data_IF_988436031880
#
_entry.id   IF_988436031880
#
_cell.length_a   1.000
_cell.length_b   1.000
_cell.length_c   1.000
_cell.angle_alpha   90.00
_cell.angle_beta   90.00
_cell.angle_gamma   90.00
#
_symmetry.space_group_name_H-M   'P 1'
#
loop_
_entity.id
_entity.type
_entity.pdbx_description
1 polymer ?
#
# COMPACT_ATOMS: atom_id res chain seq x y z
N UNK A 1 -8.03 24.82 -14.08
CA UNK A 1 -7.21 23.79 -13.64
C UNK A 1 -7.96 22.65 -12.89
N UNK A 2 -8.14 22.96 -11.89
CA UNK A 2 -9.07 21.90 -10.89
C UNK A 2 -9.99 21.00 -11.52
N UNK A 3 -11.16 21.48 -12.76
CA UNK A 3 -12.17 20.34 -13.16
C UNK A 3 -11.19 19.91 -13.79
N UNK A 4 -10.50 19.98 -15.02
CA UNK A 4 -9.88 18.98 -15.40
C UNK A 4 -9.00 17.91 -14.80
N UNK A 5 -8.38 18.53 -13.64
CA UNK A 5 -7.72 17.30 -12.70
C UNK A 5 -8.90 16.32 -12.07
N UNK A 6 -9.89 16.91 -11.49
CA UNK A 6 -10.66 15.94 -11.33
C UNK A 6 -11.59 15.06 -12.32
N UNK A 7 -11.61 15.29 -13.25
CA UNK A 7 -12.26 14.61 -14.70
C UNK A 7 -11.20 13.53 -14.50
N UNK A 8 -9.76 13.99 -14.54
CA UNK A 8 -8.93 12.80 -15.11
C UNK A 8 -8.80 11.84 -13.82
N UNK A 9 -8.68 12.14 -12.55
CA UNK A 9 -8.67 11.27 -11.64
C UNK A 9 -9.80 11.14 -11.14
N UNK A 10 -11.09 11.01 -11.72
CA UNK A 10 -12.30 10.01 -11.87
C UNK A 10 -12.32 9.07 -13.01
N UNK A 11 -11.60 9.36 -14.30
CA UNK A 11 -10.94 8.24 -15.64
C UNK A 11 -10.16 7.24 -15.01
N UNK A 12 -8.99 7.82 -14.13
CA UNK A 12 -7.87 6.93 -14.30
C UNK A 12 -8.53 6.47 -12.98
N UNK A 13 -9.14 6.47 -11.88
CA UNK A 13 -9.51 5.91 -10.86
C UNK A 13 -10.25 4.49 -12.00
N UNK A 14 -11.47 4.97 -12.17
CA UNK A 14 -12.55 3.87 -12.90
C UNK A 14 -11.68 3.22 -13.79
N UNK A 15 -11.02 3.04 -14.64
CA UNK A 15 -10.04 2.49 -15.36
C UNK A 15 -9.41 1.21 -14.49
N UNK A 16 -8.34 2.46 -13.44
CA UNK A 16 -7.80 1.36 -12.70
C UNK A 16 -8.29 0.34 -11.81
N UNK A 17 -9.57 0.72 -11.44
CA UNK A 17 -10.43 -0.60 -10.60
C UNK A 17 -10.57 -1.05 -11.52
N UNK A 18 -10.89 -1.03 -12.59
CA UNK A 18 -11.60 -2.16 -13.96
C UNK A 18 -10.53 -3.48 -13.73
N UNK A 19 -8.98 -2.65 -14.16
CA UNK A 19 -7.77 -3.38 -14.33
C UNK A 19 -7.40 -4.15 -13.33
N UNK A 20 -7.33 -3.76 -11.82
CA UNK A 20 -7.26 -4.08 -10.83
C UNK A 20 -8.40 -5.27 -10.41
N UNK A 21 -9.79 -5.29 -10.88
CA UNK A 21 -10.31 -6.45 -10.84
C UNK A 21 -9.76 -7.33 -11.89
N UNK A 22 -9.57 -7.14 -13.43
CA UNK A 22 -9.37 -8.48 -14.05
C UNK A 22 -8.17 -8.95 -13.48
N UNK A 23 -6.80 -8.23 -12.82
CA UNK A 23 -5.59 -8.35 -12.49
C UNK A 23 -5.57 -9.45 -11.71
N UNK A 24 -6.29 -8.95 -10.19
CA UNK A 24 -6.53 -9.63 -9.04
C UNK A 24 -6.92 -10.99 -9.46
N UNK A 25 -8.38 -11.21 -10.43
CA UNK A 25 -9.03 -12.33 -10.79
C UNK A 25 -7.97 -13.37 -11.15
N UNK A 26 -7.22 -13.03 -12.90
CA UNK A 26 -6.03 -13.85 -12.88
C UNK A 26 -5.01 -14.05 -11.96
N UNK A 27 -5.09 -12.97 -11.36
CA UNK A 27 -3.22 -14.17 -10.51
C UNK A 27 -3.97 -14.81 -9.32
N UNK A 28 -5.33 -14.55 -9.21
CA UNK A 28 -6.21 -15.71 -7.74
C UNK A 28 -6.25 -16.71 -9.09
N UNK A 29 -6.41 -16.63 -9.86
CA UNK A 29 -6.43 -18.43 -10.81
C UNK A 29 -5.15 -18.92 -10.84
N UNK A 30 -4.11 -18.52 -11.37
CA UNK A 30 -3.10 -18.48 -11.32
C UNK A 30 -2.69 -19.16 -10.08
N UNK A 31 -2.86 -18.38 -8.50
CA UNK A 31 -2.23 -18.78 -7.23
C UNK A 31 -3.35 -20.27 -6.68
N UNK A 32 -4.50 -20.52 -7.13
CA UNK A 32 -5.27 -21.84 -7.35
C UNK A 32 -5.15 -22.45 -7.83
N UNK A 33 -3.90 -22.60 -9.19
CA UNK A 33 -3.61 -23.27 -9.97
C UNK A 33 -2.43 -24.40 -9.87
N UNK A 34 -1.07 -23.18 -8.81
CA UNK A 34 -0.25 -23.87 -8.70
C UNK A 34 0.15 -23.60 -6.88
N UNK A 35 -0.91 -23.60 -6.48
CA UNK A 35 -0.86 -23.09 -4.74
C UNK A 35 -2.39 -24.56 -4.19
N UNK A 36 -1.34 -25.20 -2.94
CA UNK A 36 -2.98 -25.77 -2.40
C UNK A 36 -4.16 -24.89 -1.96
N UNK A 37 -5.16 -25.38 -1.67
CA UNK A 37 -6.39 -25.03 -1.17
C UNK A 37 -5.94 -23.98 0.32
N UNK A 38 -5.05 -24.64 1.12
CA UNK A 38 -5.00 -24.30 2.31
C UNK A 38 -3.94 -23.10 2.12
N UNK A 39 -3.10 -22.64 1.30
CA UNK A 39 -2.38 -21.74 1.16
C UNK A 39 -3.61 -20.05 0.62
N UNK A 40 -4.08 -20.58 0.04
CA UNK A 40 -5.85 -19.63 -0.08
C UNK A 40 -6.31 -19.21 1.28
N UNK A 41 -6.59 -20.32 1.94
CA UNK A 41 -7.13 -20.36 3.41
C UNK A 41 -6.40 -19.27 3.93
N UNK A 42 -5.06 -19.39 3.91
CA UNK A 42 -4.16 -18.89 4.80
C UNK A 42 -4.18 -17.26 4.18
N UNK A 43 -3.70 -17.25 3.26
CA UNK A 43 -3.65 -15.70 2.36
C UNK A 43 -5.18 -15.06 2.39
N UNK A 44 -6.26 -15.39 2.72
CA UNK A 44 -7.57 -15.07 3.02
C UNK A 44 -7.52 -14.59 4.78
N UNK A 45 -7.09 -15.14 5.23
CA UNK A 45 -7.39 -15.30 6.78
C UNK A 45 -6.05 -13.96 7.29
N UNK A 46 -4.75 -14.16 6.65
CA UNK A 46 -4.08 -12.97 7.05
C UNK A 46 -4.58 -11.90 6.47
N UNK A 47 -5.10 -11.72 5.27
CA UNK A 47 -5.60 -10.67 4.47
C UNK A 47 -7.01 -9.94 5.38
N UNK A 48 -7.44 -11.08 5.48
CA UNK A 48 -8.38 -10.18 6.67
C UNK A 48 -8.39 -9.68 8.24
N UNK A 49 -7.29 -10.65 8.41
CA UNK A 49 -6.67 -9.90 9.81
C UNK A 49 -5.85 -8.96 9.79
N UNK A 50 -5.33 -8.86 9.28
CA UNK A 50 -4.25 -7.56 8.92
C UNK A 50 -5.55 -6.41 8.15
N UNK A 51 -6.21 -6.62 7.42
CA UNK A 51 -7.03 -5.51 6.87
C UNK A 51 -7.78 -5.38 8.11
N UNK A 52 -8.62 -5.80 9.20
CA UNK A 52 -9.19 -5.60 10.31
C UNK A 52 -8.11 -4.35 11.54
N UNK A 53 -6.51 -4.52 11.23
CA UNK A 53 -5.94 -3.85 11.78
C UNK A 53 -5.50 -2.32 11.14
N UNK A 54 -6.50 -2.33 9.99
CA UNK A 54 -6.29 -1.50 9.12
C UNK A 54 -7.61 -0.05 9.63
N UNK A 55 -8.57 -0.77 10.19
CA UNK A 55 -9.73 -0.15 10.35
C UNK A 55 -9.11 1.03 11.32
N UNK A 56 -7.66 1.06 12.24
CA UNK A 56 -7.49 2.01 13.36
C UNK A 56 -7.22 2.91 12.61
N UNK A 57 -6.78 3.07 11.16
CA UNK A 57 -6.51 3.98 10.12
C UNK A 57 -8.23 5.26 10.14
N UNK A 58 -9.38 4.70 10.19
CA UNK A 58 -10.52 5.39 9.79
C UNK A 58 -10.70 6.55 10.46
N UNK A 59 -10.58 7.94 9.31
CA UNK A 59 -10.97 8.74 9.89
C UNK A 59 -9.72 9.90 10.21
N UNK A 60 -8.42 9.30 10.49
CA UNK A 60 -6.92 9.94 10.33
C UNK A 60 -6.77 10.63 9.38
N UNK A 61 -6.46 9.52 8.36
CA UNK A 61 -6.15 9.83 6.89
C UNK A 61 -6.92 11.06 6.42
N UNK A 62 -7.82 11.00 6.24
CA UNK A 62 -9.11 11.85 6.16
C UNK A 62 -9.18 13.22 6.26
N UNK A 63 -8.95 13.47 7.35
CA UNK A 63 -8.64 14.40 8.69
C UNK A 63 -7.33 15.07 8.29
N UNK A 64 -6.35 14.49 8.16
CA UNK A 64 -5.17 15.05 7.67
C UNK A 64 -4.75 15.51 6.61
N UNK A 65 -5.95 15.04 5.62
CA UNK A 65 -5.81 15.29 4.23
C UNK A 65 -6.40 16.74 3.92
N UNK A 66 -7.70 16.75 4.45
CA UNK A 66 -8.72 17.84 4.61
C UNK A 66 -7.79 18.88 5.42
N UNK A 67 -6.39 18.88 6.37
CA UNK A 67 -6.14 19.83 6.87
C UNK A 67 -4.94 20.30 6.13
N UNK A 68 -4.67 19.66 5.01
CA UNK A 68 -3.55 19.70 4.21
C UNK A 68 -4.29 20.98 3.14
N UNK A 69 -5.65 20.74 2.53
CA UNK A 69 -5.93 21.18 1.09
C UNK A 69 -5.76 22.92 1.36
N UNK A 70 -6.03 24.20 2.64
CA UNK A 70 -5.62 24.70 2.33
C UNK A 70 -4.10 25.18 2.44
N UNK A 71 -3.78 25.27 3.48
CA UNK A 71 -1.93 25.18 2.84
C UNK A 71 -1.70 25.28 1.69
N UNK A 72 -1.98 23.70 1.02
CA UNK A 72 -1.54 23.65 -0.26
C UNK A 72 -2.40 24.50 -1.44
N UNK A 73 -3.58 25.16 -1.22
CA UNK A 73 -4.07 26.20 -2.21
C UNK A 73 -3.72 27.51 -1.76
N UNK A 74 -2.84 27.85 -0.53
CA UNK A 74 -1.86 29.11 -0.40
C UNK A 74 -0.55 29.47 -0.80
N UNK A 75 -0.03 27.70 -1.23
CA UNK A 75 1.35 27.60 -1.04
C UNK A 75 2.09 27.51 -0.18
N UNK A 76 1.46 27.56 1.26
CA UNK A 76 2.28 27.27 2.53
C UNK A 76 2.98 25.90 3.10
N UNK A 77 4.31 26.18 2.28
CA UNK A 77 5.03 25.44 2.42
C UNK A 77 5.78 24.67 4.05
N UNK A 78 5.31 26.15 4.51
CA UNK A 78 5.89 25.65 6.40
C UNK A 78 4.52 24.72 7.02
N UNK A 79 3.59 25.12 6.68
CA UNK A 79 2.45 24.33 7.33
C UNK A 79 1.93 22.87 6.44
N UNK A 80 2.40 23.11 5.49
CA UNK A 80 2.19 21.83 4.97
C UNK A 80 3.72 20.67 5.52
N UNK A 81 4.69 21.26 5.68
CA UNK A 81 5.53 20.45 6.07
C UNK A 81 5.34 20.02 7.87
N UNK A 82 5.08 20.87 8.21
CA UNK A 82 4.38 20.45 10.12
C UNK A 82 3.39 19.43 9.99
N UNK A 83 2.44 19.47 8.77
CA UNK A 83 1.26 18.71 9.15
C UNK A 83 2.02 17.05 8.56
N UNK A 84 2.40 17.35 8.12
CA UNK A 84 3.49 16.10 7.35
C UNK A 84 4.50 15.46 8.47
N UNK A 85 4.80 16.71 8.64
CA UNK A 85 5.51 15.72 9.47
C UNK A 85 4.86 15.51 11.29
N UNK A 86 3.67 15.55 11.62
CA UNK A 86 2.62 15.29 12.49
C UNK A 86 2.10 14.38 11.89
N UNK A 87 1.63 13.77 10.40
CA UNK A 87 0.99 12.31 9.92
C UNK A 87 1.95 11.36 9.86
N UNK A 88 3.19 11.79 10.00
CA UNK A 88 4.41 10.62 9.80
C UNK A 88 4.43 10.21 11.46
N UNK A 89 4.47 11.34 11.92
CA UNK A 89 4.21 10.61 13.76
C UNK A 89 3.32 9.52 14.12
N UNK A 90 2.14 10.42 13.69
CA UNK A 90 0.84 9.21 13.74
C UNK A 90 1.32 7.76 12.97
N UNK A 91 1.21 7.76 11.91
CA UNK A 91 1.30 6.76 11.29
C UNK A 91 2.46 5.66 11.94
N UNK A 92 3.50 6.28 11.84
CA UNK A 92 4.83 5.33 13.11
C UNK A 92 4.22 5.02 14.80
N UNK A 93 3.27 5.49 15.23
CA UNK A 93 2.31 5.37 16.21
C UNK A 93 1.47 4.15 15.56
N UNK A 94 0.31 4.01 14.73
CA UNK A 94 0.06 3.22 14.33
C UNK A 94 0.89 1.71 14.10
N UNK A 95 1.79 2.34 12.89
CA UNK A 95 2.63 1.25 12.76
C UNK A 95 3.48 0.17 13.74
N UNK A 96 3.79 1.20 14.97
CA UNK A 96 4.04 0.02 16.27
C UNK A 96 2.78 -0.41 16.69
N UNK A 97 2.49 -0.11 16.73
CA UNK A 97 0.68 -0.34 17.80
C UNK A 97 0.29 -1.66 16.94
N UNK A 98 0.38 -1.67 15.16
CA UNK A 98 -0.21 -2.93 14.70
C UNK A 98 0.94 -3.66 14.67
N UNK A 99 2.35 -3.24 14.42
CA UNK A 99 3.99 -4.66 14.70
C UNK A 99 3.28 -5.41 16.10
N UNK A 100 3.27 -4.08 17.32
CA UNK A 100 3.19 -4.57 18.93
C UNK A 100 2.18 -5.95 18.75
N UNK A 101 0.48 -5.31 18.22
CA UNK A 101 -0.53 -6.24 18.43
C UNK A 101 -0.19 -7.63 17.27
N UNK A 102 0.28 -7.74 16.41
CA UNK A 102 0.24 -8.24 15.75
C UNK A 102 1.47 -9.62 15.84
N UNK A 103 2.51 -9.33 16.86
CA UNK A 103 3.38 -9.68 17.24
C UNK A 103 2.86 -10.58 18.44
N UNK A 104 1.98 -10.08 19.46
CA UNK A 104 0.89 -10.75 20.47
C UNK A 104 0.10 -11.55 19.87
N UNK A 105 0.01 -11.54 18.68
CA UNK A 105 -1.39 -12.52 18.46
C UNK A 105 -0.62 -13.64 17.54
N UNK A 106 0.70 -13.47 17.33
CA UNK A 106 1.70 -14.51 17.19
C UNK A 106 1.56 -16.32 17.48
N UNK A 107 1.42 -16.08 18.70
CA UNK A 107 1.20 -17.44 19.58
C UNK A 107 0.23 -18.03 19.57
N UNK A 108 -0.69 -17.50 19.28
CA UNK A 108 -2.55 -17.82 18.89
C UNK A 108 -2.62 -18.15 17.17
N UNK A 109 -1.87 -17.96 16.53
CA UNK A 109 -1.92 -18.41 15.09
C UNK A 109 -2.03 -20.20 14.90
N UNK A 110 -1.88 -20.72 15.49
CA UNK A 110 -2.18 -22.12 15.64
C UNK A 110 -3.88 -22.96 16.15
N UNK A 111 -4.02 -21.72 16.99
CA UNK A 111 -5.86 -21.84 17.64
C UNK A 111 -6.57 -21.40 16.36
N UNK A 112 -6.46 -19.90 15.99
CA UNK A 112 -7.48 -19.76 14.83
C UNK A 112 -7.43 -20.57 13.65
N UNK A 113 -5.95 -21.33 13.22
CA UNK A 113 -6.19 -21.93 12.07
C UNK A 113 -6.29 -23.07 12.20
N UNK A 114 -7.87 -23.55 12.29
CA UNK A 114 -8.20 -24.90 12.05
C UNK A 114 -7.92 -25.42 10.84
N UNK A 115 -7.15 -26.52 10.73
CA UNK A 115 -6.80 -27.21 9.48
C UNK A 115 -5.44 -26.24 8.19
N UNK A 116 -4.71 -25.60 8.97
CA UNK A 116 -4.09 -25.19 8.15
C UNK A 116 -2.61 -26.01 8.97
N UNK A 117 -2.42 -27.46 9.17
CA UNK A 117 -1.80 -28.54 9.64
C UNK A 117 -0.83 -28.43 8.41
N UNK A 118 -1.35 -28.40 7.07
CA UNK A 118 -0.30 -28.49 5.85
C UNK A 118 0.23 -27.29 5.50
N UNK A 119 0.43 -26.45 6.21
CA UNK A 119 1.58 -25.47 5.53
C UNK A 119 2.26 -25.37 6.26
N UNK A 120 3.31 -24.95 5.25
CA UNK A 120 4.87 -25.28 6.19
C UNK A 120 5.14 -23.87 6.56
N UNK A 121 5.85 -23.39 7.16
CA UNK A 121 6.50 -22.20 7.83
C UNK A 121 5.36 -21.39 8.25
N UNK A 122 4.17 -21.31 8.60
CA UNK A 122 3.38 -20.34 8.81
C UNK A 122 3.35 -19.47 9.45
N UNK A 123 4.39 -19.32 10.48
CA UNK A 123 4.95 -18.05 11.33
C UNK A 123 5.30 -17.21 10.65
N UNK A 124 6.74 -17.11 9.72
CA UNK A 124 7.27 -16.95 8.92
C UNK A 124 6.20 -16.15 7.37
N UNK A 125 5.17 -16.95 7.24
CA UNK A 125 4.28 -16.54 6.20
C UNK A 125 3.36 -14.97 6.69
N UNK A 126 2.89 -15.20 8.21
CA UNK A 126 2.54 -14.48 9.23
C UNK A 126 3.24 -13.26 9.05
N UNK A 127 4.15 -13.61 9.56
CA UNK A 127 5.95 -12.32 9.50
C UNK A 127 5.90 -11.58 8.50
N UNK A 128 5.35 -12.25 7.05
CA UNK A 128 5.49 -11.85 5.71
C UNK A 128 4.25 -10.66 6.20
N UNK A 129 3.51 -10.65 6.50
CA UNK A 129 2.05 -10.14 5.82
C UNK A 129 2.14 -9.19 7.04
N UNK A 130 2.48 -9.75 8.52
CA UNK A 130 2.65 -8.19 8.99
C UNK A 130 3.62 -7.37 8.71
N UNK A 131 4.60 -7.42 8.42
CA UNK A 131 5.62 -6.64 7.92
C UNK A 131 5.16 -5.89 6.37
N UNK A 132 4.47 -6.61 5.58
CA UNK A 132 3.92 -5.60 4.56
C UNK A 132 2.43 -4.75 5.44
N UNK A 133 1.81 -5.11 6.38
CA UNK A 133 0.70 -4.05 6.79
C UNK A 133 1.76 -3.05 7.64
N UNK A 134 3.21 -3.42 8.39
CA UNK A 134 3.71 -2.24 8.96
C UNK A 134 4.38 -1.26 8.02
N UNK A 135 5.21 -1.97 6.63
CA UNK A 135 5.27 -1.16 5.84
C UNK A 135 4.58 -0.28 5.14
N UNK A 136 3.11 -0.81 4.87
CA UNK A 136 2.27 0.61 4.18
C UNK A 136 1.82 1.33 5.43
N UNK A 137 2.10 1.84 6.55
CA UNK A 137 1.83 2.53 7.23
C UNK A 137 2.96 2.83 7.50
N UNK A 138 4.10 2.90 7.50
CA UNK A 138 5.31 3.65 7.24
C UNK A 138 5.47 4.58 5.91
N UNK A 139 4.59 3.63 4.74
CA UNK A 139 5.20 4.48 3.55
C UNK A 139 3.91 5.66 2.94
N UNK A 140 2.36 5.14 3.61
CA UNK A 140 1.18 5.78 3.45
C UNK A 140 0.76 7.51 3.55
N UNK A 141 1.79 7.84 4.47
CA UNK A 141 1.86 9.02 4.83
C UNK A 141 2.04 10.35 3.75
N UNK A 142 3.19 9.87 2.74
CA UNK A 142 3.52 10.34 1.63
C UNK A 142 2.43 10.62 0.83
N UNK A 143 1.74 9.61 0.70
CA UNK A 143 0.30 9.94 0.09
C UNK A 143 -0.37 11.05 -0.14
N UNK A 144 -0.75 11.58 0.93
CA UNK A 144 -1.62 12.88 1.63
C UNK A 144 -1.42 13.88 0.90
N UNK A 145 0.06 13.96 0.04
CA UNK A 145 0.50 15.68 -0.08
C UNK A 145 0.12 15.13 -1.58
N UNK A 146 -0.24 14.11 -2.45
CA UNK A 146 -0.69 14.30 -3.90
C UNK A 146 -1.90 14.52 -3.80
N UNK A 147 -2.56 14.05 -2.87
CA UNK A 147 -4.51 14.33 -2.37
C UNK A 147 -4.22 16.21 -2.33
N UNK A 148 -3.60 16.39 -1.64
CA UNK A 148 -3.62 18.02 -0.94
C UNK A 148 -3.85 18.70 -2.18
N UNK A 149 -2.82 18.21 -3.54
CA UNK A 149 -2.65 18.96 -4.44
C UNK A 149 -3.28 18.57 -5.63
N UNK A 150 -4.65 17.94 -5.05
CA UNK A 150 -5.17 16.70 -6.28
C UNK A 150 -4.88 16.41 -7.74
N UNK A 151 -3.41 15.82 -7.22
CA UNK A 151 -2.69 15.00 -8.53
C UNK A 151 -2.67 13.59 -7.70
N UNK A 152 -3.67 13.06 -7.02
CA UNK A 152 -3.78 12.00 -6.86
C UNK A 152 -3.47 11.03 -7.76
N UNK A 153 -4.01 11.23 -9.62
CA UNK A 153 -4.36 10.43 -10.34
C UNK A 153 -2.49 9.92 -10.35
N UNK A 154 -1.71 10.73 -10.66
CA UNK A 154 -0.15 10.47 -10.57
C UNK A 154 0.16 9.20 -9.72
N UNK A 155 -0.22 9.50 -8.40
CA UNK A 155 -0.01 8.35 -7.97
C UNK A 155 -0.56 7.35 -8.20
N UNK A 156 -1.95 6.93 -8.64
CA UNK A 156 -2.73 6.04 -9.23
C UNK A 156 -1.94 5.27 -10.16
N UNK A 157 -1.57 5.86 -11.02
CA UNK A 157 -1.05 4.92 -12.47
C UNK A 157 0.43 5.26 -12.40
N UNK A 158 0.99 5.44 -11.08
CA UNK A 158 2.30 4.66 -10.78
C UNK A 158 2.19 3.44 -10.08
N UNK A 159 1.14 3.03 -8.95
CA UNK A 159 0.37 2.06 -8.34
C UNK A 159 0.00 1.35 -8.98
N UNK A 160 -0.56 1.49 -10.71
CA UNK A 160 -1.06 0.55 -10.94
C UNK A 160 0.03 0.04 -12.44
N UNK A 161 0.97 0.56 -12.75
CA UNK A 161 1.86 -0.14 -13.53
C UNK A 161 2.82 -0.57 -12.49
N UNK A 162 3.15 -0.80 -11.17
CA UNK A 162 3.63 -1.45 -10.36
C UNK A 162 3.11 -2.48 -10.20
N UNK A 163 1.93 -2.33 -9.87
CA UNK A 163 1.03 -3.87 -9.77
C UNK A 163 0.53 -4.75 -10.56
N UNK A 164 0.87 -4.58 -12.11
CA UNK A 164 1.25 -4.67 -13.37
C UNK A 164 2.72 -5.81 -13.28
N UNK A 165 3.75 -5.08 -12.98
CA UNK A 165 4.68 -5.36 -12.69
C UNK A 165 5.15 -6.49 -11.65
N UNK A 166 4.64 -6.50 -10.03
CA UNK A 166 4.39 -7.42 -9.34
C UNK A 166 3.37 -8.62 -9.48
N UNK A 167 2.45 -8.32 -9.87
CA UNK A 167 1.79 -9.69 -10.36
C UNK A 167 2.41 -10.63 -11.71
N UNK A 168 3.32 -9.82 -12.32
CA UNK A 168 3.91 -10.84 -13.94
C UNK A 168 5.12 -11.65 -13.01
N UNK A 169 5.81 -11.17 -11.79
CA UNK A 169 6.80 -11.05 -11.49
C UNK A 169 6.16 -12.41 -10.13
N UNK A 170 5.13 -12.19 -9.86
CA UNK A 170 4.53 -13.16 -8.84
C UNK A 170 4.09 -13.97 -9.64
N UNK A 171 3.27 -14.42 -11.08
CA UNK A 171 2.92 -15.25 -11.95
C UNK A 171 3.87 -16.12 -11.93
N UNK A 172 5.34 -15.56 -12.91
CA UNK A 172 6.40 -16.07 -12.79
C UNK A 172 6.90 -17.26 -11.79
N UNK A 173 6.97 -16.56 -10.84
CA UNK A 173 7.57 -17.26 -9.46
C UNK A 173 6.86 -17.98 -9.42
N UNK A 174 5.26 -18.16 -8.99
CA UNK A 174 4.55 -19.30 -8.75
C UNK A 174 4.63 -20.34 -9.90
N UNK A 175 5.11 -19.95 -11.19
CA UNK A 175 4.51 -20.96 -12.31
C UNK A 175 6.55 -21.74 -12.31
N UNK A 176 7.53 -21.40 -11.94
CA UNK A 176 8.66 -21.86 -11.92
C UNK A 176 9.06 -22.44 -10.50
N UNK A 177 8.76 -21.74 -9.19
CA UNK A 177 9.09 -22.59 -8.41
C UNK A 177 7.79 -23.07 -7.39
N UNK A 178 6.97 -22.30 -7.33
CA UNK A 178 5.91 -22.84 -6.89
C UNK A 178 5.64 -23.06 -5.21
N UNK A 179 6.90 -21.61 -4.75
CA UNK A 179 6.92 -21.11 -3.66
C UNK A 179 6.20 -19.84 -3.09
N UNK A 180 5.45 -20.14 -2.14
CA UNK A 180 4.43 -19.25 -1.62
C UNK A 180 5.14 -18.26 -0.73
N UNK A 181 6.56 -18.30 -0.45
CA UNK A 181 7.02 -17.54 0.75
C UNK A 181 7.79 -16.45 -0.47
N UNK A 182 8.32 -17.13 -1.78
CA UNK A 182 9.21 -16.02 -2.79
C UNK A 182 8.09 -14.95 -3.19
N UNK A 183 6.44 -15.40 -3.17
CA UNK A 183 5.46 -14.68 -3.64
C UNK A 183 5.04 -13.88 -2.61
N UNK A 184 5.47 -13.80 -1.40
CA UNK A 184 4.93 -13.07 -0.89
C UNK A 184 5.98 -12.22 -0.24
N UNK A 185 7.40 -12.57 -0.74
CA UNK A 185 8.49 -11.28 -0.19
C UNK A 185 8.31 -10.36 -1.67
N UNK A 186 7.86 -10.85 -3.06
CA UNK A 186 7.52 -9.59 -4.39
C UNK A 186 6.72 -8.85 -3.20
N UNK A 187 5.40 -9.50 -3.11
CA UNK A 187 4.25 -8.32 -2.58
C UNK A 187 4.54 -7.30 -1.44
N UNK A 188 5.87 -8.51 -0.79
CA UNK A 188 6.32 -6.80 0.21
C UNK A 188 7.21 -5.84 -0.33
N UNK A 189 8.22 -6.37 -1.12
CA UNK A 189 8.93 -5.36 -1.75
C UNK A 189 8.46 -4.61 -2.76
N UNK A 190 7.98 -4.91 -3.63
CA UNK A 190 7.23 -4.07 -5.10
C UNK A 190 6.96 -2.95 -4.26
N UNK A 191 5.97 -2.73 -3.82
CA UNK A 191 5.41 -1.45 -3.17
C UNK A 191 6.46 -0.96 -3.10
N UNK A 192 7.33 -0.75 -2.07
CA UNK A 192 8.37 -0.60 -1.36
C UNK A 192 9.18 0.56 -2.57
N UNK A 193 9.09 0.22 -3.57
CA UNK A 193 9.59 0.68 -4.71
C UNK A 193 8.97 1.67 -4.96
N UNK A 194 8.13 1.25 -5.36
CA UNK A 194 6.71 2.02 -5.97
C UNK A 194 6.56 3.51 -5.00
N UNK A 195 6.68 3.32 -3.32
CA UNK A 195 7.08 4.22 -2.67
C UNK A 195 8.57 5.30 -2.57
N UNK A 196 9.53 4.35 -3.29
CA UNK A 196 10.78 5.37 -3.37
C UNK A 196 10.75 5.99 -4.27
N UNK A 197 9.94 5.73 -5.30
CA UNK A 197 9.94 6.27 -7.14
C UNK A 197 9.11 7.60 -6.85
N UNK A 198 8.14 7.57 -5.81
CA UNK A 198 7.43 8.33 -5.94
C UNK A 198 8.03 9.83 -4.73
N UNK A 199 8.67 9.32 -3.82
CA UNK A 199 9.46 10.33 -3.02
C UNK A 199 10.61 10.89 -4.10
N UNK A 200 11.31 10.38 -5.09
CA UNK A 200 11.84 11.04 -5.68
C UNK A 200 11.39 11.71 -6.71
N UNK A 201 10.03 11.37 -6.86
CA UNK A 201 9.58 12.43 -7.97
C UNK A 201 8.84 13.69 -7.44
N UNK A 202 8.28 13.63 -6.92
CA UNK A 202 7.89 14.56 -5.19
C UNK A 202 9.47 15.69 -5.59
N UNK A 203 10.49 15.41 -4.71
CA UNK A 203 11.43 15.95 -4.93
C UNK A 203 11.76 16.83 -6.19
N UNK A 204 11.67 16.28 -7.02
CA UNK A 204 11.72 16.86 -8.16
C UNK A 204 10.55 17.84 -8.52
N UNK A 205 9.31 17.71 -8.45
CA UNK A 205 8.08 18.79 -8.65
C UNK A 205 8.61 19.90 -7.99
N UNK A 206 9.05 19.72 -6.48
CA UNK A 206 9.22 20.81 -5.10
C UNK A 206 10.42 21.94 -5.82
N UNK A 207 11.46 21.37 -6.46
CA UNK A 207 12.60 21.75 -6.87
C UNK A 207 12.36 22.43 -7.81
N UNK A 208 11.51 22.17 -9.03
CA UNK A 208 11.20 22.81 -10.14
C UNK A 208 10.25 23.79 -9.89
N UNK A 209 9.53 23.83 -8.87
CA UNK A 209 8.89 24.87 -8.88
C UNK A 209 9.07 26.03 -8.27
N UNK A 210 10.87 25.65 -7.50
CA UNK A 210 11.69 26.91 -6.26
C UNK A 210 12.47 27.50 -7.89
N UNK A 211 13.13 26.94 -8.76
CA UNK A 211 13.70 27.13 -9.79
C UNK A 211 12.31 28.48 -11.07
N UNK A 212 11.04 28.12 -10.95
CA UNK A 212 10.29 28.66 -11.84
C UNK A 212 9.95 30.16 -10.73
N UNK A 213 9.91 30.73 -9.55
CA UNK A 213 9.64 31.38 -8.91
C UNK A 213 10.56 32.03 -8.55
N UNK A 214 11.72 31.37 -8.99
CA UNK A 214 13.37 32.98 -9.29
C UNK A 214 13.45 33.30 -10.51
N UNK A 215 12.32 33.71 -11.74
CA UNK A 215 12.77 33.65 -12.99
C UNK A 215 11.51 34.96 -12.86
#
# INVERSE_FOLDING_TARGET
MRKKNSIINMIVGLVGQLLNMLLSFGGRMVFVHYLSQEYLGVNGLFGDVLGMLNLAELGIGSAMIFSMYRPAAQNDEKQLARLMNLYRTLYRIVALAVLGIGLALMPFLPRLMKGGEGVENLQLIYLLYLLQAVTSYLLSYKNAIYQAYQKAYIRKAVDQIIGIVRLILQIVVLVTTRNFILYLIIQLFVPMVSSVIISLSLIHIFRAHETLSDL
#
